data_IF_728771850989
#
_entry.id   IF_728771850989
#
_cell.length_a   1.000
_cell.length_b   1.000
_cell.length_c   1.000
_cell.angle_alpha   90.00
_cell.angle_beta   90.00
_cell.angle_gamma   90.00
#
_symmetry.space_group_name_H-M   'P 1'
#
loop_
_entity.id
_entity.type
_entity.pdbx_description
1 polymer ?
#
# COMPACT_ATOMS: atom_id res chain seq x y z
N UNK A 1 -16.15 -6.69 -3.40
CA UNK A 1 -14.99 -7.33 -2.81
C UNK A 1 -14.26 -7.03 -1.83
N UNK A 2 -13.43 -7.66 -0.60
CA UNK A 2 -12.93 -7.68 0.21
C UNK A 2 -11.73 -6.83 0.24
N UNK A 3 -11.42 -5.99 -1.10
CA UNK A 3 -10.49 -5.18 -1.45
C UNK A 3 -11.17 -3.41 -1.66
N UNK A 4 -12.86 -4.04 -1.35
CA UNK A 4 -13.47 -2.52 -1.27
C UNK A 4 -13.21 -1.23 0.22
N UNK A 5 -13.13 -2.03 1.01
CA UNK A 5 -12.76 -1.60 2.22
C UNK A 5 -10.93 -0.41 2.54
N UNK A 6 -10.45 -0.37 1.72
CA UNK A 6 -9.12 -0.22 1.73
C UNK A 6 -8.85 1.23 0.62
N UNK A 7 -9.09 2.18 1.24
CA UNK A 7 -9.24 3.40 0.62
C UNK A 7 -7.58 4.00 0.73
N UNK A 8 -6.90 4.02 1.17
CA UNK A 8 -5.61 4.53 1.27
C UNK A 8 -4.34 3.75 1.46
N UNK A 9 -3.14 4.09 0.64
CA UNK A 9 -1.55 3.22 0.79
C UNK A 9 -0.66 4.29 0.61
N UNK A 10 0.25 3.83 1.80
CA UNK A 10 1.35 4.41 2.34
C UNK A 10 2.16 3.71 1.27
N UNK A 11 3.25 4.39 0.34
CA UNK A 11 4.23 3.94 -0.36
C UNK A 11 5.53 4.26 -0.08
N UNK A 12 6.29 3.36 0.93
CA UNK A 12 7.67 3.86 1.15
C UNK A 12 8.36 3.07 0.36
N UNK A 13 8.95 4.37 -0.16
CA UNK A 13 10.41 3.64 -1.26
C UNK A 13 11.88 3.56 -0.54
N UNK A 14 12.06 4.27 0.78
CA UNK A 14 13.34 4.39 0.95
C UNK A 14 13.64 2.27 1.55
N UNK A 15 12.47 2.13 2.49
CA UNK A 15 12.48 0.96 3.00
C UNK A 15 12.07 0.00 2.13
N UNK A 16 10.68 0.06 1.06
CA UNK A 16 10.30 -1.05 0.25
C UNK A 16 9.26 -1.23 1.38
N UNK A 17 8.85 -0.91 1.91
CA UNK A 17 7.94 -1.02 2.52
C UNK A 17 5.93 -0.14 1.89
N UNK A 18 4.88 -1.28 1.74
CA UNK A 18 3.67 -0.76 1.29
C UNK A 18 2.61 -0.66 2.68
N UNK A 19 2.17 0.33 2.80
CA UNK A 19 1.45 -0.01 4.21
C UNK A 19 -0.51 0.39 3.16
N UNK A 20 -1.61 -0.54 3.53
CA UNK A 20 -2.74 -0.32 3.05
C UNK A 20 -3.35 -0.36 4.12
N UNK A 21 -4.46 0.63 3.96
CA UNK A 21 -5.07 1.03 5.24
C UNK A 21 -6.62 0.98 5.14
N UNK A 22 -7.35 0.96 5.67
CA UNK A 22 -9.13 1.34 5.36
C UNK A 22 -9.32 2.80 6.62
N UNK A 23 -10.55 3.54 6.10
CA UNK A 23 -10.56 4.31 6.71
C UNK A 23 -10.12 4.91 8.31
N UNK A 24 -10.08 3.33 9.01
CA UNK A 24 -9.28 3.17 10.15
C UNK A 24 -8.02 3.06 9.80
N UNK A 25 -7.34 4.13 9.86
CA UNK A 25 -5.70 3.75 9.54
C UNK A 25 -5.17 2.93 10.94
N UNK A 26 -5.33 2.28 11.55
CA UNK A 26 -4.80 1.19 12.26
C UNK A 26 -5.23 -0.48 11.95
N UNK A 27 -6.28 -0.38 10.93
CA UNK A 27 -6.84 -1.40 10.31
C UNK A 27 -6.03 -1.41 8.59
N UNK A 28 -4.97 -2.10 8.88
CA UNK A 28 -4.13 -2.51 7.67
C UNK A 28 -3.35 -3.92 7.73
N UNK A 29 -2.50 -3.32 6.80
CA UNK A 29 -1.17 -4.53 6.69
C UNK A 29 -0.42 -3.89 5.99
N UNK A 30 0.63 -4.31 6.83
CA UNK A 30 2.26 -3.80 5.75
C UNK A 30 2.67 -4.90 5.09
N UNK A 31 3.05 -4.86 3.83
CA UNK A 31 4.05 -5.49 2.88
C UNK A 31 5.75 -4.92 3.08
N UNK A 32 6.54 -5.89 3.76
CA UNK A 32 7.81 -5.28 3.31
C UNK A 32 8.40 -6.19 2.12
N UNK A 33 9.23 -5.62 1.07
CA UNK A 33 9.80 -6.25 0.11
C UNK A 33 11.09 -6.42 0.02
N UNK A 34 11.85 -7.52 -0.24
CA UNK A 34 13.10 -7.73 -0.30
C UNK A 34 14.09 -6.96 -1.50
N UNK A 35 13.59 -6.77 -2.45
CA UNK A 35 14.05 -5.93 -3.36
C UNK A 35 12.90 -4.72 -4.61
N UNK A 36 13.74 -4.15 -5.12
CA UNK A 36 12.83 -3.28 -5.89
C UNK A 36 12.12 -3.96 -6.75
N UNK A 37 12.42 -5.06 -7.79
CA UNK A 37 11.46 -5.08 -8.74
C UNK A 37 9.86 -5.96 -7.97
N UNK A 38 10.26 -6.94 -6.62
CA UNK A 38 8.86 -7.27 -6.34
C UNK A 38 8.29 -5.81 -5.66
N UNK A 39 9.07 -5.41 -4.94
CA UNK A 39 8.17 -4.07 -5.13
C UNK A 39 7.29 -3.32 -5.97
N UNK A 40 7.74 -3.03 -7.17
CA UNK A 40 7.05 -2.42 -7.87
C UNK A 40 6.38 -3.24 -8.68
N UNK A 41 6.27 -4.35 -8.82
CA UNK A 41 5.33 -5.20 -9.21
C UNK A 41 4.03 -5.51 -8.26
N UNK A 42 4.37 -5.70 -6.85
CA UNK A 42 3.69 -5.39 -6.25
C UNK A 42 2.95 -4.37 -5.89
N UNK A 43 3.06 -3.04 -5.91
CA UNK A 43 2.52 -1.56 -6.33
C UNK A 43 1.53 -1.40 -7.93
N UNK A 44 2.14 -2.32 -8.62
CA UNK A 44 1.24 -2.05 -10.13
C UNK A 44 -0.05 -3.19 -9.76
N UNK A 45 0.34 -4.04 -8.69
CA UNK A 45 -0.75 -5.05 -8.74
C UNK A 45 -1.84 -4.28 -7.81
N UNK A 46 -1.15 -3.81 -6.70
CA UNK A 46 -2.30 -3.05 -6.14
C UNK A 46 -3.47 -1.98 -6.65
N UNK A 47 -2.50 -1.18 -7.78
CA UNK A 47 -3.19 -0.38 -8.31
C UNK A 47 -4.23 -1.19 -9.50
N UNK A 48 -4.31 -2.21 -9.71
CA UNK A 48 -4.95 -3.19 -10.53
C UNK A 48 -6.25 -3.96 -9.75
N UNK A 49 -5.98 -3.91 -8.31
CA UNK A 49 -7.47 -4.74 -7.12
C UNK A 49 -7.66 -3.30 -6.26
N UNK A 50 -7.39 -2.50 -6.35
CA UNK A 50 -7.83 -1.55 -5.36
C UNK A 50 -8.71 -0.44 -6.01
N UNK A 51 -9.75 -0.28 -5.31
CA UNK A 51 -10.31 0.42 -6.00
C UNK A 51 -9.82 2.08 -6.13
N UNK A 52 -10.94 2.64 -7.40
CA UNK A 52 -10.03 3.85 -7.99
C UNK A 52 -9.76 5.33 -7.10
N UNK A 53 -10.67 5.01 -6.00
CA UNK A 53 -11.09 6.21 -4.55
C UNK A 53 -9.64 6.12 -4.03
N UNK A 54 -8.83 4.71 -3.64
CA UNK A 54 -7.65 4.71 -3.26
C UNK A 54 -6.68 5.61 -3.17
N UNK A 55 -5.97 6.30 -2.19
CA UNK A 55 -5.26 7.49 -2.46
C UNK A 55 -3.93 6.38 -1.89
N UNK A 56 -3.11 7.03 -2.89
CA UNK A 56 -1.74 6.44 -2.69
C UNK A 56 -0.85 7.79 -2.49
N UNK A 57 -0.06 8.06 -1.47
CA UNK A 57 0.63 8.60 -0.72
C UNK A 57 2.87 8.23 -0.72
N UNK A 58 3.01 8.89 -1.42
CA UNK A 58 4.52 8.41 -1.16
C UNK A 58 5.02 9.30 -0.09
N UNK A 59 5.60 8.40 1.49
CA UNK A 59 6.35 9.03 2.43
C UNK A 59 6.95 8.08 3.24
N UNK A 60 7.70 8.07 3.85
CA UNK A 60 8.71 7.26 5.26
C UNK A 60 7.65 6.82 5.92
N UNK A 61 7.26 5.45 5.89
CA UNK A 61 6.49 5.20 7.12
C UNK A 61 6.98 4.88 8.75
N UNK A 62 6.64 5.69 9.10
CA UNK A 62 6.77 6.23 10.95
C UNK A 62 5.71 5.01 11.51
N UNK A 63 6.09 4.28 11.81
CA UNK A 63 5.64 3.41 12.98
C UNK A 63 6.26 3.45 13.73
#
# INVERSE_FOLDING_TARGET
MVWEKYNAVTVDRRYRIIVIHRTDLTIGFEARLPNKALFEQYLAFLRTVLPEVTTYREEVWKW
#
